data_IF_789369766401
#
_entry.id   IF_789369766401
#
_cell.length_a   1.000
_cell.length_b   1.000
_cell.length_c   1.000
_cell.angle_alpha   90.00
_cell.angle_beta   90.00
_cell.angle_gamma   90.00
#
_symmetry.space_group_name_H-M   'P 1'
#
loop_
_entity.id
_entity.type
_entity.pdbx_description
1 polymer ?
#
# COMPACT_ATOMS: atom_id res chain seq x y z
N UNK A 1 13.36 38.14 12.33
CA UNK A 1 12.52 37.43 12.32
C UNK A 1 11.79 37.67 11.27
N UNK A 2 11.78 36.55 9.98
CA UNK A 2 11.29 36.28 8.83
C UNK A 2 9.58 36.61 9.16
N UNK A 3 8.95 37.14 8.31
CA UNK A 3 7.27 37.85 8.70
C UNK A 3 6.64 37.79 7.17
N UNK A 4 5.83 35.88 7.65
CA UNK A 4 4.87 35.95 5.83
C UNK A 4 3.60 36.36 6.31
N UNK A 5 3.08 37.49 5.78
CA UNK A 5 2.13 37.74 5.92
C UNK A 5 0.58 36.99 4.88
N UNK A 6 -0.25 36.53 5.56
CA UNK A 6 -0.84 35.23 4.87
C UNK A 6 -2.19 36.37 3.86
N UNK A 7 -2.13 37.42 4.47
CA UNK A 7 -3.09 38.48 3.16
C UNK A 7 -4.57 37.65 3.72
N UNK A 8 -4.74 37.76 4.41
CA UNK A 8 -6.53 37.04 4.59
C UNK A 8 -6.42 35.94 4.68
N UNK A 9 -5.00 34.85 4.26
CA UNK A 9 -5.89 33.19 4.57
C UNK A 9 -5.34 32.80 5.59
N UNK A 10 -5.93 31.36 5.57
CA UNK A 10 -5.84 30.51 7.06
C UNK A 10 -4.04 29.37 6.60
N UNK A 11 -3.75 29.75 7.11
CA UNK A 11 -2.46 28.99 7.14
C UNK A 11 -2.51 27.57 8.31
N UNK A 12 -2.82 25.76 7.15
CA UNK A 12 -2.63 25.27 7.87
C UNK A 12 -1.65 24.19 8.20
N UNK A 13 -1.18 23.08 9.03
CA UNK A 13 -0.41 21.99 8.13
C UNK A 13 -0.83 21.23 6.78
N UNK A 14 0.48 21.24 6.32
CA UNK A 14 0.31 20.30 5.61
C UNK A 14 -0.71 19.10 5.49
N UNK A 15 -1.29 18.34 4.41
CA UNK A 15 -1.95 17.35 4.75
C UNK A 15 -1.13 16.19 4.30
N UNK A 16 -1.38 14.67 4.89
CA UNK A 16 -0.79 13.87 5.04
C UNK A 16 -1.69 12.83 4.51
N UNK A 17 -2.15 12.21 3.02
CA UNK A 17 -2.16 11.18 2.53
C UNK A 17 -1.46 9.56 2.92
N UNK A 18 -2.17 8.79 4.03
CA UNK A 18 -1.65 7.81 4.75
C UNK A 18 -1.57 6.49 4.02
N UNK A 19 -2.18 6.85 2.92
CA UNK A 19 -2.36 5.49 2.19
C UNK A 19 -2.83 5.60 0.84
N UNK A 20 -1.46 5.28 0.19
CA UNK A 20 -1.45 5.31 -1.72
C UNK A 20 -0.57 4.27 -2.00
N UNK A 21 -1.10 3.64 -3.22
CA UNK A 21 -0.50 2.55 -4.18
C UNK A 21 0.15 3.85 -5.30
N UNK A 22 1.09 4.53 -5.20
CA UNK A 22 1.79 5.68 -5.91
C UNK A 22 2.56 5.30 -7.10
N UNK A 23 3.07 3.80 -6.97
CA UNK A 23 3.70 3.89 -7.93
C UNK A 23 3.32 2.80 -8.83
N UNK A 24 2.69 2.70 -9.92
CA UNK A 24 1.96 1.43 -10.90
C UNK A 24 1.86 1.94 -12.44
N UNK A 25 1.81 0.83 -13.12
CA UNK A 25 1.48 1.03 -14.54
C UNK A 25 0.03 0.57 -14.75
N UNK A 26 -0.07 1.39 -16.04
CA UNK A 26 -1.23 1.57 -16.57
C UNK A 26 -2.58 2.28 -16.31
N UNK A 27 -3.66 2.26 -16.46
CA UNK A 27 -4.76 2.88 -15.87
C UNK A 27 -6.22 1.14 -16.04
N UNK A 28 -7.31 1.41 -14.95
CA UNK A 28 -8.52 0.43 -15.54
C UNK A 28 -9.43 1.09 -15.68
N UNK A 29 -9.65 2.45 -16.71
CA UNK A 29 -10.70 3.08 -16.31
C UNK A 29 -12.28 2.24 -17.18
N UNK A 30 -11.80 1.34 -17.60
CA UNK A 30 -12.85 0.21 -17.89
C UNK A 30 -13.54 -0.21 -17.47
N UNK A 31 -12.91 -0.94 -15.82
CA UNK A 31 -13.34 -1.66 -15.10
C UNK A 31 -14.41 -0.80 -13.72
N UNK A 32 -13.94 0.61 -13.92
CA UNK A 32 -15.42 1.55 -13.38
C UNK A 32 -16.61 1.50 -13.90
N UNK A 33 -16.58 1.31 -15.20
CA UNK A 33 -17.37 1.42 -16.44
C UNK A 33 -18.19 0.21 -16.02
N UNK A 34 -17.80 -1.05 -15.87
CA UNK A 34 -18.31 -2.48 -15.67
C UNK A 34 -18.73 -2.34 -14.22
N UNK A 35 -17.88 -1.84 -13.36
CA UNK A 35 -19.11 -1.49 -11.84
C UNK A 35 -20.38 -0.72 -12.05
N UNK A 36 -20.15 0.28 -12.77
CA UNK A 36 -21.87 0.95 -12.84
C UNK A 36 -22.59 0.14 -13.74
N UNK A 37 -22.16 -0.98 -14.40
CA UNK A 37 -23.50 -1.57 -15.34
C UNK A 37 -23.56 -2.95 -13.94
N UNK A 38 -22.98 -2.60 -13.42
CA UNK A 38 -23.48 -3.70 -11.95
C UNK A 38 -22.49 -5.08 -11.83
N UNK A 39 -21.77 -5.10 -12.74
CA UNK A 39 -20.55 -6.01 -12.67
C UNK A 39 -20.42 -6.47 -11.45
N UNK A 40 -19.91 -7.71 -10.69
CA UNK A 40 -19.29 -8.05 -9.65
C UNK A 40 -17.45 -7.99 -9.72
N UNK A 41 -16.96 -7.68 -8.70
CA UNK A 41 -15.48 -7.76 -8.33
C UNK A 41 -14.96 -9.40 -9.10
N UNK A 42 -15.69 -10.65 -9.09
CA UNK A 42 -15.43 -11.84 -9.54
C UNK A 42 -15.43 -11.93 -11.03
N UNK A 43 -16.61 -10.99 -11.78
CA UNK A 43 -17.05 -10.77 -13.32
C UNK A 43 -15.86 -9.84 -13.88
N UNK A 44 -15.31 -9.00 -13.07
CA UNK A 44 -14.22 -7.93 -13.53
C UNK A 44 -13.02 -8.95 -13.66
N UNK A 45 -12.61 -10.14 -12.38
CA UNK A 45 -11.44 -10.94 -12.88
C UNK A 45 -11.19 -11.88 -13.61
N UNK A 46 -12.53 -12.30 -13.77
CA UNK A 46 -12.73 -13.51 -15.21
C UNK A 46 -12.82 -12.97 -16.47
N UNK A 47 -13.19 -11.64 -16.80
CA UNK A 47 -12.22 -10.93 -17.81
C UNK A 47 -10.79 -10.46 -17.96
N UNK A 48 -10.21 -10.50 -17.10
CA UNK A 48 -8.64 -10.25 -16.81
C UNK A 48 -8.26 -8.49 -16.02
N UNK A 49 -9.38 -8.26 -15.62
CA UNK A 49 -9.23 -7.14 -14.72
C UNK A 49 -8.75 -7.22 -13.19
N UNK A 50 -8.86 -5.81 -12.88
CA UNK A 50 -8.93 -6.45 -11.14
C UNK A 50 -7.12 -5.95 -10.60
N UNK A 51 -6.64 -6.45 -9.88
CA UNK A 51 -5.14 -6.24 -9.58
C UNK A 51 -3.90 -6.81 -10.61
N UNK A 52 -4.30 -8.04 -11.10
CA UNK A 52 -3.54 -8.52 -12.54
C UNK A 52 -3.44 -7.89 -13.78
N UNK A 53 -3.98 -6.87 -13.68
CA UNK A 53 -4.05 -6.01 -14.65
C UNK A 53 -3.14 -5.09 -14.34
N UNK A 54 -3.27 -4.51 -13.55
CA UNK A 54 -1.94 -3.54 -12.64
C UNK A 54 -0.82 -3.89 -12.80
N UNK A 55 -0.83 -5.23 -12.13
CA UNK A 55 0.75 -5.90 -12.19
C UNK A 55 1.34 -6.07 -13.27
N UNK A 56 0.92 -6.44 -14.29
CA UNK A 56 1.26 -6.39 -15.65
C UNK A 56 1.38 -5.64 -16.33
N UNK A 57 0.87 -4.36 -16.50
CA UNK A 57 1.18 -3.18 -17.13
C UNK A 57 2.54 -2.49 -16.11
N UNK A 58 2.58 -2.73 -14.51
CA UNK A 58 3.80 -1.90 -13.93
C UNK A 58 5.02 -3.04 -13.81
N UNK A 59 4.89 -3.96 -14.81
CA UNK A 59 6.12 -5.52 -14.67
C UNK A 59 6.45 -4.90 -16.24
N UNK A 60 5.76 -4.04 -16.96
CA UNK A 60 5.94 -4.25 -18.70
C UNK A 60 6.44 -2.55 -18.49
N UNK A 61 5.62 -1.71 -17.77
CA UNK A 61 6.26 -0.45 -17.27
C UNK A 61 7.90 0.08 -16.85
N UNK A 62 8.55 0.66 -18.00
CA UNK A 62 10.04 0.87 -17.58
C UNK A 62 10.03 1.93 -16.35
N UNK A 63 11.10 2.32 -16.18
CA UNK A 63 11.98 2.93 -14.95
C UNK A 63 11.51 4.72 -14.92
N UNK A 64 11.38 5.01 -15.92
CA UNK A 64 10.89 6.81 -16.51
C UNK A 64 9.59 6.58 -16.66
N UNK A 65 8.61 5.81 -17.33
CA UNK A 65 7.02 6.00 -17.52
C UNK A 65 6.65 5.64 -15.59
N UNK A 66 7.15 4.62 -14.61
CA UNK A 66 6.70 5.13 -13.55
C UNK A 66 7.09 6.18 -12.68
N UNK A 67 8.24 6.89 -12.82
CA UNK A 67 8.47 7.82 -12.43
C UNK A 67 7.83 8.92 -12.41
N UNK A 68 7.82 9.20 -14.07
CA UNK A 68 6.79 10.20 -14.50
C UNK A 68 5.53 10.13 -14.18
N UNK A 69 4.99 9.04 -14.13
CA UNK A 69 3.84 9.06 -13.53
C UNK A 69 3.47 9.46 -12.26
N UNK A 70 4.66 8.74 -10.88
CA UNK A 70 4.09 9.45 -9.96
C UNK A 70 4.48 10.84 -9.97
N UNK A 71 5.29 11.37 -10.19
CA UNK A 71 5.47 13.04 -10.29
C UNK A 71 4.63 13.73 -10.73
N UNK A 72 3.74 12.87 -11.18
CA UNK A 72 2.29 14.13 -11.94
C UNK A 72 1.39 13.44 -10.58
N UNK A 73 1.21 12.56 -10.46
CA UNK A 73 0.18 12.79 -8.88
C UNK A 73 0.65 13.19 -8.12
N UNK A 74 1.97 13.66 -7.40
CA UNK A 74 2.57 14.18 -6.21
C UNK A 74 1.99 15.66 -6.55
N UNK A 75 2.49 15.84 -7.72
CA UNK A 75 2.46 17.29 -8.44
C UNK A 75 0.88 17.58 -8.21
N UNK A 76 -0.14 16.94 -8.71
CA UNK A 76 -1.45 17.00 -8.27
C UNK A 76 -1.93 17.63 -6.87
N UNK A 77 -1.40 16.12 -5.98
CA UNK A 77 -1.80 16.47 -4.74
C UNK A 77 -1.03 17.10 -4.09
N UNK A 78 0.08 17.93 -4.03
CA UNK A 78 1.00 19.07 -3.32
C UNK A 78 -0.01 20.61 -4.13
N UNK A 79 -0.75 20.43 -4.79
CA UNK A 79 -1.51 21.40 -5.41
C UNK A 79 -3.04 21.58 -4.42
N UNK A 80 -2.91 20.59 -4.03
CA UNK A 80 -4.51 20.41 -3.39
C UNK A 80 -3.69 20.40 -1.81
N UNK A 81 -2.34 20.61 -1.11
CA UNK A 81 -2.05 20.55 -0.41
C UNK A 81 -1.45 19.43 0.49
N UNK A 82 -1.24 18.51 -0.33
CA UNK A 82 -0.62 16.96 0.40
C UNK A 82 1.16 17.49 0.65
N UNK A 83 1.40 17.20 1.65
CA UNK A 83 2.86 17.35 1.76
C UNK A 83 3.41 15.97 2.15
N UNK A 84 2.93 15.00 2.48
CA UNK A 84 3.19 14.10 2.76
C UNK A 84 2.53 12.41 2.42
N UNK A 85 2.67 11.85 1.72
CA UNK A 85 2.12 10.56 1.47
C UNK A 85 2.79 9.50 1.71
N UNK A 86 1.79 8.40 2.08
CA UNK A 86 2.54 6.80 2.05
C UNK A 86 2.45 6.28 0.41
N UNK A 87 3.84 5.95 0.00
CA UNK A 87 3.75 5.19 -1.23
C UNK A 87 4.26 3.59 -1.00
N UNK A 88 3.28 3.15 -1.45
CA UNK A 88 2.96 1.49 -1.30
C UNK A 88 3.86 1.10 -2.43
N UNK A 89 4.94 -0.11 -2.59
CA UNK A 89 4.38 -0.72 -3.84
C UNK A 89 3.68 -2.09 -3.56
N UNK A 90 3.90 -2.79 -4.42
CA UNK A 90 3.00 -4.31 -4.06
C UNK A 90 2.17 -4.35 -5.67
N UNK A 91 2.69 -3.59 -6.37
CA UNK A 91 1.97 -4.17 -8.36
C UNK A 91 3.08 -4.56 -8.85
N UNK A 92 4.27 -5.25 -8.28
CA UNK A 92 5.09 -5.58 -8.80
C UNK A 92 5.14 -7.31 -8.48
N UNK A 93 4.46 -7.84 -7.68
CA UNK A 93 4.97 -9.41 -6.96
C UNK A 93 5.85 -9.69 -7.68
N UNK A 94 7.12 -9.26 -7.76
CA UNK A 94 8.89 -9.92 -8.31
C UNK A 94 9.55 -9.60 -7.77
N UNK A 95 10.78 -10.25 -7.60
CA UNK A 95 11.92 -9.41 -7.27
C UNK A 95 12.22 -8.20 -7.38
N UNK A 96 12.14 -7.79 -9.23
CA UNK A 96 12.70 -6.59 -9.56
C UNK A 96 11.84 -5.17 -10.39
N UNK A 97 10.65 -5.83 -10.34
CA UNK A 97 9.46 -4.79 -10.50
C UNK A 97 9.02 -4.34 -8.94
N UNK A 98 9.25 -4.93 -7.76
CA UNK A 98 8.86 -4.63 -6.49
C UNK A 98 10.39 -3.52 -6.13
N UNK A 99 11.27 -4.22 -6.29
CA UNK A 99 12.91 -3.09 -6.69
C UNK A 99 12.62 -1.79 -7.25
N UNK A 100 12.13 -2.17 -8.39
CA UNK A 100 11.93 -0.81 -9.44
C UNK A 100 11.08 0.43 -8.68
N UNK A 101 9.72 0.18 -8.32
CA UNK A 101 8.64 0.55 -7.93
C UNK A 101 8.77 1.49 -6.48
N UNK A 102 10.01 0.87 -5.84
CA UNK A 102 10.62 1.28 -4.36
C UNK A 102 11.74 2.14 -4.59
N UNK A 103 12.79 2.18 -5.68
CA UNK A 103 13.31 2.69 -6.46
C UNK A 103 13.23 4.12 -6.76
N UNK A 104 12.14 3.96 -7.46
CA UNK A 104 11.14 5.25 -8.51
C UNK A 104 10.92 6.24 -7.34
N UNK A 105 10.47 6.14 -5.91
CA UNK A 105 10.13 6.35 -4.75
C UNK A 105 10.96 6.89 -4.23
N UNK A 106 12.57 5.94 -4.12
CA UNK A 106 13.99 6.52 -3.50
C UNK A 106 14.28 7.92 -4.20
N UNK A 107 14.33 7.70 -5.40
CA UNK A 107 14.91 8.75 -6.86
C UNK A 107 14.24 10.19 -6.10
N UNK A 108 13.00 10.31 -6.33
CA UNK A 108 11.90 10.85 -5.97
C UNK A 108 12.03 11.49 -4.91
N UNK A 109 12.13 11.06 -3.70
CA UNK A 109 12.81 11.11 -2.23
C UNK A 109 14.13 11.58 -2.35
N UNK A 110 15.24 11.72 -2.90
CA UNK A 110 16.45 12.31 -2.89
C UNK A 110 16.42 13.33 -3.78
N UNK A 111 15.07 13.28 -4.71
CA UNK A 111 15.21 15.19 -5.55
C UNK A 111 14.98 16.32 -4.77
N UNK A 112 16.54 17.15 -4.96
CA UNK A 112 16.03 18.26 -3.59
C UNK A 112 15.01 19.33 -3.71
N UNK A 113 14.81 19.37 -5.32
CA UNK A 113 13.00 20.23 -5.19
C UNK A 113 11.57 19.79 -5.44
N UNK A 114 11.87 18.34 -4.61
CA UNK A 114 10.82 17.43 -4.11
C UNK A 114 9.59 18.77 -3.33
N UNK A 115 8.15 18.51 -3.75
CA UNK A 115 7.07 19.38 -3.11
C UNK A 115 6.34 18.58 -1.80
N UNK A 116 6.61 17.13 -2.03
CA UNK A 116 5.73 15.71 -1.22
C UNK A 116 7.06 15.19 -0.82
N UNK A 117 6.99 14.71 0.40
CA UNK A 117 7.75 13.19 1.30
C UNK A 117 7.36 12.15 1.21
N UNK A 118 7.65 11.33 0.87
CA UNK A 118 7.48 9.84 0.51
C UNK A 118 7.45 8.88 1.44
N UNK A 119 6.79 8.69 2.57
CA UNK A 119 6.87 7.91 3.04
C UNK A 119 6.65 5.73 2.74
N UNK A 120 8.31 5.32 2.22
CA UNK A 120 7.96 4.14 1.69
C UNK A 120 7.53 2.87 2.65
N UNK A 121 6.44 2.25 2.00
CA UNK A 121 6.12 0.78 2.12
C UNK A 121 6.36 -0.35 1.16
N UNK A 122 7.19 -1.36 1.64
CA UNK A 122 6.77 -2.78 0.75
C UNK A 122 5.61 -3.77 1.07
N UNK A 123 4.88 -3.44 0.60
CA UNK A 123 4.02 -4.40 0.12
C UNK A 123 3.71 -5.55 -1.33
N UNK A 124 4.98 -6.40 -1.26
CA UNK A 124 4.95 -7.23 -1.86
C UNK A 124 4.01 -8.72 -1.75
N UNK A 125 3.54 -8.28 -0.67
CA UNK A 125 2.10 -9.36 0.18
C UNK A 125 0.67 -8.84 -0.08
N UNK A 126 1.05 -7.83 -1.31
CA UNK A 126 -0.42 -7.51 -1.79
C UNK A 126 -1.49 -8.25 -2.45
N UNK A 127 -0.53 -9.33 -3.43
CA UNK A 127 -1.49 -10.54 -4.04
C UNK A 127 -0.63 -11.25 -4.30
N UNK A 128 -1.25 -12.71 -4.61
CA UNK A 128 -0.58 -14.23 -4.94
C UNK A 128 -0.20 -13.69 -6.25
N UNK A 129 1.31 -13.83 -6.59
CA UNK A 129 1.35 -14.06 -8.13
C UNK A 129 1.20 -15.07 -8.55
N UNK A 130 0.52 -15.09 -10.14
CA UNK A 130 0.31 -16.58 -10.91
C UNK A 130 1.67 -17.52 -10.85
N UNK A 131 2.71 -17.58 -11.07
CA UNK A 131 3.99 -17.81 -10.22
C UNK A 131 3.87 -18.92 -9.25
N UNK A 132 3.30 -18.60 -8.52
CA UNK A 132 2.95 -19.09 -6.75
C UNK A 132 2.19 -19.31 -6.73
N UNK A 133 1.02 -19.70 -8.04
CA UNK A 133 -0.37 -20.18 -7.47
C UNK A 133 -0.40 -21.38 -6.74
N UNK A 134 -1.39 -21.25 -6.06
CA UNK A 134 -1.66 -22.70 -4.97
C UNK A 134 -0.51 -22.54 -4.29
N UNK A 135 0.93 -21.78 -4.09
CA UNK A 135 1.85 -22.01 -2.63
C UNK A 135 2.02 -20.60 -2.17
N UNK A 136 1.10 -20.46 -1.01
CA UNK A 136 1.38 -18.88 -0.57
C UNK A 136 2.59 -18.95 0.20
N UNK A 137 2.45 -20.27 0.94
CA UNK A 137 3.63 -20.43 1.81
C UNK A 137 4.56 -20.05 1.56
N UNK A 138 5.31 -21.09 0.27
CA UNK A 138 6.28 -20.03 -0.90
C UNK A 138 6.69 -19.28 -1.16
N UNK A 139 5.77 -18.36 -1.18
CA UNK A 139 5.57 -16.75 -1.31
C UNK A 139 6.01 -16.06 -0.25
N UNK A 140 5.58 -16.27 0.44
CA UNK A 140 5.86 -16.11 2.17
C UNK A 140 7.52 -16.20 2.25
N UNK A 141 7.70 -17.16 1.78
CA UNK A 141 9.06 -17.50 2.20
C UNK A 141 10.42 -17.09 1.92
N UNK A 142 9.92 -16.70 -0.20
CA UNK A 142 10.23 -15.92 -0.69
C UNK A 142 10.75 -14.22 -0.26
N UNK A 143 9.73 -13.75 0.21
CA UNK A 143 9.27 -12.46 0.46
C UNK A 143 10.26 -12.48 2.00
N UNK A 144 10.47 -13.02 2.72
CA UNK A 144 11.30 -12.78 4.05
C UNK A 144 12.58 -13.24 3.58
N UNK A 145 12.99 -14.19 3.45
CA UNK A 145 14.12 -14.74 3.10
C UNK A 145 15.05 -14.11 1.90
N UNK A 146 14.39 -13.45 0.33
CA UNK A 146 14.74 -12.95 -0.55
C UNK A 146 14.84 -11.11 -0.12
N UNK A 147 13.49 -10.86 -0.01
CA UNK A 147 13.55 -9.64 -0.36
C UNK A 147 13.34 -8.30 0.66
N UNK A 148 13.00 -8.76 1.84
CA UNK A 148 13.22 -7.87 2.43
C UNK A 148 14.77 -7.85 3.22
N UNK A 149 15.27 -8.65 3.30
CA UNK A 149 16.55 -8.47 3.24
C UNK A 149 17.33 -7.64 2.62
N UNK A 150 17.19 -7.61 0.84
CA UNK A 150 17.31 -6.78 0.63
C UNK A 150 17.00 -5.54 0.16
N UNK A 151 15.66 -5.25 0.50
CA UNK A 151 15.43 -3.77 0.50
C UNK A 151 15.86 -3.29 2.19
N UNK A 152 16.07 -4.10 2.90
CA UNK A 152 16.59 -3.82 4.29
C UNK A 152 18.10 -3.01 4.08
N UNK A 153 18.87 -3.78 3.20
CA UNK A 153 20.29 -3.48 2.85
C UNK A 153 20.23 -1.96 2.10
N UNK A 154 19.58 -2.22 1.25
CA UNK A 154 19.51 -1.03 0.39
C UNK A 154 18.90 0.23 0.86
N UNK A 155 17.92 -0.09 2.09
CA UNK A 155 17.62 0.80 2.54
C UNK A 155 15.91 1.72 1.23
N UNK A 156 15.71 0.77 1.06
CA UNK A 156 14.40 1.37 0.22
C UNK A 156 13.26 1.31 1.03
N UNK A 157 12.76 0.87 1.92
CA UNK A 157 11.48 0.70 2.67
C UNK A 157 11.65 1.52 3.74
N UNK A 158 10.70 1.88 4.80
CA UNK A 158 10.62 2.04 5.97
C UNK A 158 9.96 0.93 6.83
N UNK A 159 8.64 0.70 6.03
CA UNK A 159 7.69 -0.12 6.56
C UNK A 159 7.42 -1.74 5.34
N UNK A 160 7.03 -2.21 6.05
CA UNK A 160 6.14 -3.00 5.47
C UNK A 160 4.69 -3.90 5.71
N UNK A 161 4.27 -3.83 4.71
CA UNK A 161 2.57 -4.31 4.46
C UNK A 161 2.16 -5.68 4.12
N UNK A 162 1.48 -5.90 4.12
CA UNK A 162 0.39 -7.19 3.98
C UNK A 162 -1.34 -6.88 3.73
N UNK A 163 -1.60 -8.07 2.47
CA UNK A 163 -3.41 -7.73 2.51
C UNK A 163 -3.68 -8.87 3.22
N UNK A 164 -4.21 -8.73 4.44
CA UNK A 164 -4.46 -9.86 5.42
C UNK A 164 -6.04 -9.70 4.73
N UNK A 165 -6.53 -11.28 4.18
CA UNK A 165 -7.80 -10.88 3.89
C UNK A 165 -7.85 -12.52 3.43
N UNK A 166 -9.48 -13.08 3.59
CA UNK A 166 -9.79 -14.02 3.19
C UNK A 166 -10.01 -14.53 1.49
N UNK A 167 -8.88 -15.20 1.00
CA UNK A 167 -8.42 -15.76 -0.04
C UNK A 167 -7.51 -14.96 -0.57
N UNK A 168 -7.13 -13.57 -0.21
CA UNK A 168 -5.69 -13.78 -0.26
C UNK A 168 -4.15 -14.16 0.45
N UNK A 169 -3.57 -13.52 2.06
CA UNK A 169 -3.11 -14.15 3.19
C UNK A 169 -3.92 -14.52 4.07
N UNK A 170 -3.52 -15.15 4.74
CA UNK A 170 -3.96 -15.96 6.03
C UNK A 170 -3.34 -14.86 7.16
N UNK A 171 -4.21 -15.21 8.34
CA UNK A 171 -3.54 -14.09 9.42
C UNK A 171 -2.28 -14.69 9.94
N UNK A 172 -1.84 -16.53 9.91
CA UNK A 172 -1.11 -16.28 10.21
C UNK A 172 0.53 -15.94 9.44
N UNK A 173 0.35 -16.77 8.02
CA UNK A 173 1.30 -15.83 6.96
C UNK A 173 1.44 -14.14 7.14
N UNK A 174 0.58 -13.59 7.34
CA UNK A 174 0.60 -12.08 8.00
C UNK A 174 1.33 -11.61 9.21
N UNK A 175 1.03 -12.64 9.95
CA UNK A 175 2.06 -12.82 11.34
C UNK A 175 3.45 -13.27 11.14
N UNK A 176 3.32 -13.99 10.46
CA UNK A 176 4.92 -14.35 9.76
C UNK A 176 5.87 -13.80 9.09
N UNK A 177 5.74 -12.75 8.26
CA UNK A 177 5.90 -11.98 7.27
C UNK A 177 6.44 -10.73 8.18
N UNK A 178 5.42 -10.10 8.52
CA UNK A 178 5.52 -8.88 9.74
C UNK A 178 6.27 -8.75 10.69
N UNK A 179 6.14 -10.16 11.50
CA UNK A 179 7.20 -10.22 12.44
C UNK A 179 8.87 -10.93 11.74
N UNK A 180 8.75 -11.02 11.04
CA UNK A 180 10.31 -11.10 9.62
C UNK A 180 10.84 -9.59 10.00
N UNK A 181 9.83 -8.68 8.87
CA UNK A 181 10.27 -7.25 8.91
C UNK A 181 10.44 -6.49 10.17
N UNK A 182 9.33 -6.66 11.34
CA UNK A 182 9.71 -5.99 12.61
C UNK A 182 11.18 -6.65 12.53
N UNK A 183 11.67 -7.54 13.04
CA UNK A 183 13.18 -7.90 13.23
C UNK A 183 14.08 -7.65 12.75
N UNK A 184 13.71 -7.11 11.39
CA UNK A 184 15.04 -6.51 10.33
C UNK A 184 14.84 -5.01 10.71
N UNK A 185 13.83 -4.13 10.97
CA UNK A 185 13.57 -3.15 12.39
C UNK A 185 12.36 -1.99 11.12
N UNK A 186 11.78 -2.80 10.20
CA UNK A 186 10.29 -2.27 9.66
C UNK A 186 9.23 -2.05 10.29
N UNK A 187 8.94 -1.10 10.36
CA UNK A 187 7.33 -0.42 10.52
C UNK A 187 6.46 -1.05 9.94
N UNK A 188 5.28 -2.11 11.00
CA UNK A 188 4.64 -3.47 10.64
C UNK A 188 3.02 -2.77 9.75
N UNK A 189 2.30 -2.75 8.87
CA UNK A 189 1.19 -2.43 8.69
C UNK A 189 0.21 -3.09 8.35
N UNK A 190 -0.88 -3.22 7.53
CA UNK A 190 -1.68 -4.32 7.37
C UNK A 190 -3.12 -3.53 6.31
N UNK A 191 -3.06 -3.99 5.18
CA UNK A 191 -4.80 -3.93 4.52
C UNK A 191 -5.65 -4.84 5.75
N UNK A 192 -6.44 -4.73 6.20
CA UNK A 192 -7.13 -5.60 7.12
C UNK A 192 -8.43 -5.31 6.96
N UNK A 193 -9.25 -6.53 7.29
CA UNK A 193 -10.90 -6.65 7.38
C UNK A 193 -11.53 -5.37 6.31
N UNK A 194 -11.38 -5.58 4.87
CA UNK A 194 -11.64 -5.05 4.17
C UNK A 194 -12.82 -5.33 3.34
N UNK A 195 -12.52 -6.78 2.88
CA UNK A 195 -13.72 -7.09 2.34
C UNK A 195 -14.52 -8.32 3.58
N UNK A 196 -14.09 -9.07 4.22
CA UNK A 196 -14.59 -9.56 5.40
C UNK A 196 -14.01 -9.53 6.76
N UNK A 197 -14.71 -9.62 8.13
CA UNK A 197 -13.89 -9.74 9.09
C UNK A 197 -13.03 -11.05 9.44
N UNK A 198 -12.07 -10.64 9.37
CA UNK A 198 -10.93 -11.94 9.12
C UNK A 198 -9.96 -12.40 10.24
N UNK A 199 -10.01 -10.95 11.27
CA UNK A 199 -8.89 -10.94 12.08
C UNK A 199 -7.68 -9.86 11.93
N UNK A 200 -7.54 -9.35 10.70
CA UNK A 200 -6.50 -8.31 10.18
C UNK A 200 -6.58 -7.39 11.83
N UNK A 201 -7.29 -6.87 11.92
CA UNK A 201 -7.40 -5.95 13.30
C UNK A 201 -6.86 -6.46 14.32
N UNK A 202 -6.92 -7.44 14.88
CA UNK A 202 -6.71 -8.20 15.80
C UNK A 202 -4.90 -8.42 15.63
N UNK A 203 -5.21 -8.78 14.47
CA UNK A 203 -3.13 -8.79 14.15
C UNK A 203 -2.69 -8.10 14.30
N UNK A 204 -2.84 -6.71 13.73
CA UNK A 204 -2.30 -5.24 13.77
C UNK A 204 -2.09 -4.68 15.52
N UNK A 205 -3.09 -5.38 16.01
CA UNK A 205 -3.35 -5.35 17.94
C UNK A 205 -1.89 -6.07 18.19
N UNK A 206 -1.88 -7.15 18.44
CA UNK A 206 -0.86 -8.22 18.26
C UNK A 206 0.24 -7.80 18.32
N UNK A 207 0.40 -7.25 16.87
CA UNK A 207 2.06 -6.82 16.51
C UNK A 207 2.26 -5.33 16.66
N UNK A 208 1.47 -4.55 17.62
CA UNK A 208 1.14 -3.05 17.90
C UNK A 208 1.83 -2.64 16.39
N UNK A 209 1.43 -2.77 15.64
CA UNK A 209 1.47 -2.42 14.10
C UNK A 209 1.44 -0.82 14.32
N UNK A 210 1.90 0.18 12.84
CA UNK A 210 1.85 1.54 13.14
C UNK A 210 0.26 1.78 12.73
N UNK A 211 -0.25 1.11 11.26
CA UNK A 211 -1.59 1.14 11.12
C UNK A 211 -2.07 -0.13 10.78
N UNK A 212 -3.56 -0.68 10.69
CA UNK A 212 -4.24 -0.69 10.01
C UNK A 212 -5.48 -0.26 9.04
N UNK A 213 -5.55 -0.81 7.65
CA UNK A 213 -5.91 0.18 6.92
C UNK A 213 -7.40 -0.53 6.10
N UNK A 214 -8.38 0.26 5.80
CA UNK A 214 -9.53 0.13 5.43
C UNK A 214 -10.40 -0.75 6.26
N UNK A 215 -10.32 -1.57 7.20
CA UNK A 215 -11.54 -2.12 8.34
C UNK A 215 -12.90 -1.93 8.48
N UNK A 216 -13.04 -2.13 6.35
CA UNK A 216 -14.55 -1.88 7.02
C UNK A 216 -15.27 -3.00 7.56
N UNK A 217 -15.09 -4.01 7.77
CA UNK A 217 -15.54 -5.66 8.45
C UNK A 217 -14.66 -5.35 9.41
N UNK A 218 -14.34 -4.97 10.45
CA UNK A 218 -13.42 -5.34 11.65
C UNK A 218 -14.00 -5.52 12.58
N UNK A 219 -13.77 -6.31 13.24
CA UNK A 219 -14.94 -7.02 14.73
C UNK A 219 -14.85 -5.90 16.26
N UNK A 220 -15.57 -5.89 16.86
CA UNK A 220 -15.08 -5.42 18.04
C UNK A 220 -14.13 -5.33 19.08
N UNK A 221 -14.04 -6.78 18.78
CA UNK A 221 -12.51 -7.40 19.19
C UNK A 221 -10.92 -6.82 18.87
N UNK A 222 -11.25 -6.80 17.55
CA UNK A 222 -10.80 -5.90 16.88
C UNK A 222 -10.02 -4.43 17.25
N UNK A 223 -11.72 -3.72 16.73
CA UNK A 223 -11.16 -2.07 17.27
C UNK A 223 -10.71 -1.76 18.69
N UNK A 224 -11.25 -2.56 19.69
CA UNK A 224 -10.62 -2.90 21.21
C UNK A 224 -8.92 -3.34 21.11
N UNK A 225 -8.61 -4.06 20.78
CA UNK A 225 -6.86 -4.42 20.53
C UNK A 225 -6.65 -3.18 19.56
N UNK A 226 -6.86 -2.27 18.40
CA UNK A 226 -6.06 -1.63 17.55
C UNK A 226 -6.00 -0.32 18.88
N UNK A 227 -7.10 -0.15 19.86
CA UNK A 227 -7.24 1.26 20.41
C UNK A 227 -6.24 0.79 22.01
N UNK A 228 -5.93 -0.71 22.15
CA UNK A 228 -5.64 -0.91 23.50
C UNK A 228 -3.70 -0.79 23.18
N UNK A 229 -3.59 -1.10 22.06
CA UNK A 229 -2.04 -0.81 21.35
C UNK A 229 -1.66 0.31 20.58
N UNK A 230 -2.35 1.56 20.49
CA UNK A 230 -2.66 2.53 20.01
C UNK A 230 -2.06 2.54 18.21
N UNK A 231 -2.67 1.75 18.13
CA UNK A 231 -2.42 1.57 16.06
C UNK A 231 -3.34 2.30 15.73
N UNK A 232 -2.70 2.62 14.59
CA UNK A 232 -4.04 4.03 13.81
C UNK A 232 -4.45 3.20 13.09
N UNK A 233 -5.88 3.41 12.99
CA UNK A 233 -6.79 2.94 12.06
C UNK A 233 -7.33 4.21 10.88
N UNK A 234 -6.58 3.80 9.90
CA UNK A 234 -6.50 4.44 8.52
C UNK A 234 -8.19 3.97 7.69
N UNK A 235 -8.85 5.18 7.79
CA UNK A 235 -9.58 4.74 6.53
C UNK A 235 -9.85 5.16 5.45
N UNK A 236 -10.26 4.70 4.47
CA UNK A 236 -10.42 4.40 3.26
C UNK A 236 -11.88 4.93 2.33
N UNK A 237 -12.51 6.43 2.67
CA UNK A 237 -13.77 6.63 2.80
C UNK A 237 -14.66 6.30 1.31
N UNK A 238 -13.00 6.69 0.17
CA UNK A 238 -13.58 6.76 -1.04
C UNK A 238 -13.61 4.93 -1.66
N UNK A 239 -12.93 4.69 -1.58
CA UNK A 239 -12.47 2.86 -1.13
C UNK A 239 -13.65 2.16 -1.19
N UNK A 240 -14.10 2.52 0.17
CA UNK A 240 -15.60 2.02 1.09
C UNK A 240 -16.32 2.57 0.12
N UNK A 241 -16.67 3.62 -0.12
CA UNK A 241 -17.93 3.63 -1.17
C UNK A 241 -17.84 3.16 -2.25
N UNK A 242 -16.80 2.62 -2.77
CA UNK A 242 -16.88 2.11 -4.62
C UNK A 242 -16.51 0.37 -3.99
N UNK A 243 -16.41 0.19 -3.09
CA UNK A 243 -16.81 -1.46 -2.66
C UNK A 243 -18.27 -1.58 -2.45
N UNK A 244 -18.85 -1.24 -1.78
CA UNK A 244 -20.61 -1.02 -0.71
C UNK A 244 -20.33 -2.42 -0.15
#
# INVERSE_FOLDING_TARGET
YKVLDARGNVLLPGFVDSHTHLVFGGFRPDEFIWRLNGDSYMSIMERGGGIINTVRATREASFEELKHKAEWFLDTMSRMGVTTVEGKSGYGLDRDTELKQLSVMQVINECPDRKVDIATTFLGAHALPEEYKGRSDAYIDFLINEMLPMIHQKQLAENCDIFCEKGVFTVDQSRKLLKAAQALGFGAKLHADEIVSFGGAELAGELKALSADHLLQASDEGIKALAQNNVVATLLPLTAFTLK
#
